data_IF_312859240720
#
_entry.id   IF_312859240720
#
_cell.length_a   1.000
_cell.length_b   1.000
_cell.length_c   1.000
_cell.angle_alpha   90.00
_cell.angle_beta   90.00
_cell.angle_gamma   90.00
#
_symmetry.space_group_name_H-M   'P 1'
#
loop_
_entity.id
_entity.type
_entity.pdbx_description
1 polymer ?
#
# COMPACT_ATOMS: atom_id res chain seq x y z
N UNK A 1 14.41 -7.20 36.16
CA UNK A 1 15.52 -6.31 35.86
C UNK A 1 16.50 -7.90 35.72
N UNK A 2 17.16 -7.83 34.44
CA UNK A 2 18.16 -7.72 33.78
C UNK A 2 18.47 -8.31 32.43
N UNK A 3 19.08 -7.28 31.48
CA UNK A 3 18.83 -7.67 30.38
C UNK A 3 19.96 -8.47 30.05
N UNK A 4 20.21 -9.36 29.26
CA UNK A 4 21.40 -8.91 27.89
C UNK A 4 21.47 -10.45 26.71
N UNK A 5 21.61 -9.82 25.85
CA UNK A 5 22.11 -11.20 24.56
C UNK A 5 23.25 -11.82 24.51
N UNK A 6 23.01 -12.65 23.66
CA UNK A 6 24.06 -13.52 22.49
C UNK A 6 23.46 -14.41 21.66
N UNK A 7 23.50 -14.18 20.66
CA UNK A 7 23.09 -14.87 19.25
C UNK A 7 25.04 -15.73 19.12
N UNK A 8 24.70 -17.08 18.87
CA UNK A 8 26.16 -17.85 18.22
C UNK A 8 25.22 -19.17 17.30
N UNK A 9 25.31 -18.66 16.05
CA UNK A 9 24.69 -19.78 15.20
C UNK A 9 26.17 -20.19 14.74
N UNK A 10 26.26 -21.93 15.32
CA UNK A 10 27.83 -22.65 14.63
C UNK A 10 27.46 -23.77 13.72
N UNK A 11 27.15 -24.21 12.50
CA UNK A 11 26.73 -25.39 11.89
C UNK A 11 28.21 -26.20 11.95
N UNK A 12 28.03 -26.97 12.10
CA UNK A 12 28.55 -28.73 11.54
C UNK A 12 28.34 -29.97 12.36
N UNK A 13 28.17 -30.81 11.77
CA UNK A 13 28.91 -32.42 12.45
C UNK A 13 28.57 -32.92 11.16
N UNK A 14 29.72 -33.49 10.51
CA UNK A 14 30.01 -34.39 9.80
C UNK A 14 29.39 -36.01 10.49
N UNK A 15 29.09 -36.58 9.23
CA UNK A 15 29.04 -38.14 9.57
C UNK A 15 29.92 -38.68 10.10
N UNK A 16 29.82 -39.83 10.85
CA UNK A 16 30.50 -41.24 10.72
C UNK A 16 30.32 -41.87 12.16
N UNK A 17 29.18 -42.80 11.61
CA UNK A 17 29.19 -44.24 12.25
C UNK A 17 29.22 -45.33 13.70
N UNK A 18 27.97 -45.15 13.86
CA UNK A 18 27.87 -45.84 15.26
C UNK A 18 27.67 -47.57 14.97
N UNK A 19 28.38 -48.21 15.62
CA UNK A 19 28.57 -49.27 15.54
C UNK A 19 27.49 -50.36 16.60
N UNK A 20 26.19 -50.27 16.26
CA UNK A 20 25.26 -51.66 17.01
C UNK A 20 25.51 -52.96 17.09
N UNK A 21 25.18 -52.94 18.07
CA UNK A 21 25.90 -54.63 18.85
C UNK A 21 24.24 -55.52 18.99
N UNK A 22 24.02 -56.25 18.10
CA UNK A 22 23.02 -57.16 18.31
C UNK A 22 21.43 -56.62 18.64
N UNK A 23 20.68 -56.88 17.76
CA UNK A 23 19.26 -57.61 17.08
C UNK A 23 18.25 -57.13 18.10
N UNK A 24 17.32 -56.34 17.87
CA UNK A 24 15.84 -56.96 17.09
C UNK A 24 14.85 -55.55 17.27
N UNK A 25 14.72 -54.79 16.35
CA UNK A 25 13.53 -53.85 16.36
C UNK A 25 12.78 -54.15 15.52
N UNK A 26 11.50 -54.35 15.84
CA UNK A 26 10.06 -54.63 15.28
C UNK A 26 9.68 -53.22 14.51
N UNK A 27 9.59 -53.69 12.97
CA UNK A 27 9.26 -52.83 11.77
C UNK A 27 7.70 -52.56 12.19
N UNK A 28 7.79 -51.41 12.72
CA UNK A 28 6.49 -50.53 12.85
C UNK A 28 6.93 -49.44 11.53
N UNK A 29 6.45 -49.82 10.37
CA UNK A 29 6.14 -49.45 8.78
C UNK A 29 5.20 -49.45 8.60
N UNK A 30 4.20 -48.27 8.71
CA UNK A 30 3.37 -47.71 8.04
C UNK A 30 3.83 -47.35 6.44
N UNK A 31 3.01 -46.85 5.87
CA UNK A 31 3.62 -46.54 3.91
C UNK A 31 4.29 -45.68 4.67
N UNK A 32 5.33 -45.27 3.51
CA UNK A 32 6.08 -43.83 3.58
C UNK A 32 5.06 -43.42 3.14
N UNK A 33 4.74 -41.97 4.14
CA UNK A 33 3.91 -41.06 3.43
C UNK A 33 5.05 -40.11 2.09
N UNK A 34 5.05 -40.44 1.50
CA UNK A 34 5.63 -39.27 0.16
C UNK A 34 5.04 -38.04 0.67
N UNK A 35 5.44 -37.32 1.43
CA UNK A 35 5.42 -35.98 1.50
C UNK A 35 6.27 -35.39 -0.36
N UNK A 36 5.85 -35.32 -1.08
CA UNK A 36 5.81 -34.69 -2.19
C UNK A 36 6.50 -33.25 -1.96
N UNK A 37 8.01 -32.75 -1.98
CA UNK A 37 8.06 -31.62 -2.28
C UNK A 37 7.53 -30.87 -3.68
N UNK A 38 6.31 -30.46 -3.16
CA UNK A 38 5.36 -29.87 -4.43
C UNK A 38 4.48 -29.18 -3.75
N UNK A 39 4.21 -28.65 -2.93
CA UNK A 39 3.54 -27.51 -2.35
C UNK A 39 4.47 -26.23 -2.78
N UNK A 40 3.80 -25.86 -3.67
CA UNK A 40 4.26 -24.48 -4.56
C UNK A 40 4.30 -23.31 -3.47
N UNK A 41 5.47 -23.07 -2.77
CA UNK A 41 5.17 -22.26 -2.33
C UNK A 41 6.03 -20.89 -2.52
N UNK A 42 5.55 -20.51 -3.75
CA UNK A 42 6.11 -19.23 -4.25
C UNK A 42 5.01 -18.74 -5.25
N UNK A 43 3.57 -19.08 -4.74
CA UNK A 43 2.60 -18.13 -5.27
C UNK A 43 1.93 -17.46 -4.25
N UNK A 44 2.27 -15.88 -4.68
CA UNK A 44 1.88 -14.71 -4.66
C UNK A 44 0.92 -14.99 -6.06
N UNK A 45 -0.16 -15.66 -6.00
CA UNK A 45 -0.98 -16.17 -7.13
C UNK A 45 -1.08 -14.90 -8.35
N UNK A 46 -0.36 -15.65 -9.46
CA UNK A 46 0.41 -14.48 -10.48
C UNK A 46 -1.23 -13.57 -11.21
N UNK A 47 -2.43 -14.12 -10.54
CA UNK A 47 -3.55 -13.81 -11.10
C UNK A 47 -3.45 -12.63 -9.89
N UNK A 48 -3.09 -12.71 -8.95
CA UNK A 48 -3.41 -11.21 -7.93
C UNK A 48 -2.30 -10.07 -8.77
N UNK A 49 -1.13 -11.04 -8.76
CA UNK A 49 -0.46 -10.06 -9.49
C UNK A 49 -1.00 -9.03 -10.72
N UNK A 50 -1.49 -10.22 -11.80
CA UNK A 50 -2.10 -9.32 -13.01
C UNK A 50 -3.30 -8.63 -12.62
N UNK A 51 -3.90 -8.89 -11.47
CA UNK A 51 -4.91 -7.81 -10.86
C UNK A 51 -4.33 -6.61 -10.55
N UNK A 52 -3.62 -6.68 -9.40
CA UNK A 52 -2.68 -5.42 -9.12
C UNK A 52 -2.14 -4.45 -9.68
N UNK A 53 -1.25 -4.87 -10.93
CA UNK A 53 -0.89 -4.54 -12.03
C UNK A 53 -2.30 -3.75 -13.44
N UNK A 54 -2.78 -4.50 -13.61
CA UNK A 54 -4.06 -4.36 -14.22
C UNK A 54 -5.07 -2.72 -13.98
N UNK A 55 -4.62 -2.60 -12.75
CA UNK A 55 -5.12 -1.33 -11.64
C UNK A 55 -4.13 -0.50 -11.77
N UNK A 56 -3.03 -0.35 -11.96
CA UNK A 56 -1.93 0.44 -11.97
C UNK A 56 -1.93 1.76 -12.95
N UNK A 57 -2.43 1.03 -14.46
CA UNK A 57 -2.66 1.81 -15.52
C UNK A 57 -3.67 3.05 -15.20
N UNK A 58 -4.82 2.96 -14.85
CA UNK A 58 -5.85 4.11 -14.71
C UNK A 58 -5.10 5.07 -13.58
N UNK A 59 -4.10 4.25 -12.61
CA UNK A 59 -3.93 5.18 -11.05
C UNK A 59 -2.79 6.11 -11.95
N UNK A 60 -1.25 5.45 -12.90
CA UNK A 60 -0.88 5.86 -12.86
C UNK A 60 -1.12 7.28 -14.08
N UNK A 61 -2.14 7.33 -14.70
CA UNK A 61 -3.16 8.22 -15.72
C UNK A 61 -3.51 8.99 -14.14
N UNK A 62 -4.17 9.17 -13.02
CA UNK A 62 -4.77 9.72 -11.93
C UNK A 62 -3.40 10.57 -11.54
N UNK A 63 -2.26 10.07 -11.17
CA UNK A 63 -1.05 10.52 -10.87
C UNK A 63 -0.34 11.60 -11.67
N UNK A 64 -0.48 10.85 -12.62
CA UNK A 64 0.23 11.97 -14.05
C UNK A 64 -0.96 13.12 -14.04
N UNK A 65 -2.04 13.44 -13.73
CA UNK A 65 -3.03 14.35 -14.13
C UNK A 65 -2.97 15.20 -12.88
N UNK A 66 -2.60 14.76 -11.67
CA UNK A 66 -2.30 15.94 -9.87
C UNK A 66 -1.14 15.90 -10.25
N UNK A 67 -0.35 15.62 -10.87
CA UNK A 67 1.19 16.19 -10.61
C UNK A 67 1.44 16.87 -11.74
N UNK A 68 0.43 17.43 -12.92
CA UNK A 68 0.64 18.39 -13.84
C UNK A 68 -0.50 19.72 -13.18
N UNK A 69 -1.47 19.51 -12.30
CA UNK A 69 -2.14 20.35 -11.91
C UNK A 69 -1.12 21.07 -10.49
N UNK A 70 -0.13 20.47 -9.83
CA UNK A 70 0.60 21.17 -9.19
C UNK A 70 1.78 22.07 -9.65
N UNK A 71 2.07 21.65 -11.45
CA UNK A 71 2.93 22.16 -11.73
C UNK A 71 2.16 23.72 -12.28
N UNK A 72 0.84 23.44 -12.41
CA UNK A 72 0.40 24.64 -12.83
C UNK A 72 0.15 25.79 -11.82
N UNK A 73 -0.40 25.36 -10.69
CA UNK A 73 -1.27 25.73 -9.53
C UNK A 73 -0.47 26.18 -8.43
N UNK A 74 1.21 25.65 -8.51
CA UNK A 74 2.05 25.97 -7.68
C UNK A 74 2.01 25.98 -6.27
N UNK A 75 0.61 24.64 -5.95
CA UNK A 75 0.48 24.84 -4.68
C UNK A 75 0.70 23.75 -3.99
N UNK A 76 0.63 23.16 -2.84
CA UNK A 76 0.72 22.70 -1.75
C UNK A 76 -0.67 21.57 -1.73
N UNK A 77 -1.34 22.35 -1.80
CA UNK A 77 -2.74 21.44 -1.87
C UNK A 77 -2.75 19.87 -2.55
N UNK A 78 -2.56 19.61 -3.19
CA UNK A 78 -2.66 18.28 -3.76
C UNK A 78 -1.60 17.03 -3.23
N UNK A 79 -0.27 17.57 -1.71
CA UNK A 79 0.44 16.80 -1.57
C UNK A 79 -0.54 15.76 -0.78
N UNK A 80 -1.25 16.08 0.08
CA UNK A 80 -2.08 14.35 0.79
C UNK A 80 -2.42 13.43 0.09
N UNK A 81 -2.78 14.11 -1.72
CA UNK A 81 -3.51 12.98 -2.33
C UNK A 81 -2.26 12.07 -3.32
N UNK A 82 -1.10 12.67 -3.27
CA UNK A 82 0.36 12.23 -3.86
C UNK A 82 0.99 11.37 -2.69
N UNK A 83 0.72 11.80 -1.13
CA UNK A 83 1.14 11.04 0.00
C UNK A 83 0.24 9.38 0.02
N UNK A 84 -0.94 9.68 -0.76
CA UNK A 84 -1.89 8.61 -0.40
C UNK A 84 -1.75 7.36 -1.45
N UNK A 85 -1.17 8.16 -2.57
CA UNK A 85 -0.92 7.23 -3.71
C UNK A 85 0.54 6.24 -3.41
N UNK A 86 1.95 7.18 -2.94
CA UNK A 86 2.92 6.01 -2.74
C UNK A 86 2.53 5.29 -1.75
N UNK A 87 2.42 5.81 -0.36
CA UNK A 87 1.97 4.71 0.87
C UNK A 87 1.36 3.63 0.49
N UNK A 88 0.27 4.13 -0.44
CA UNK A 88 -0.75 2.53 -0.94
C UNK A 88 -0.11 1.44 -1.73
N UNK A 89 0.84 2.39 -2.44
CA UNK A 89 1.60 1.47 -3.72
C UNK A 89 2.95 0.89 -2.71
N UNK A 90 3.47 1.57 -1.60
CA UNK A 90 4.30 1.14 -0.76
C UNK A 90 3.52 -0.18 -0.19
N UNK A 91 2.58 -0.16 0.45
CA UNK A 91 2.29 -1.21 0.73
C UNK A 91 1.26 -2.24 0.11
N UNK A 92 0.90 -2.55 -0.86
CA UNK A 92 0.36 -2.97 -1.80
C UNK A 92 1.39 -3.94 -2.26
N UNK A 93 2.86 -3.16 -2.83
CA UNK A 93 4.00 -3.35 -3.56
C UNK A 93 4.59 -4.24 -2.21
N UNK A 94 4.74 -4.29 -1.05
CA UNK A 94 5.44 -5.04 -0.16
C UNK A 94 4.54 -6.50 -0.03
N UNK A 95 3.18 -6.63 0.16
CA UNK A 95 2.83 -7.65 0.47
C UNK A 95 2.31 -8.26 -0.61
N UNK A 96 2.47 -8.24 -1.85
CA UNK A 96 3.12 -8.79 -2.85
C UNK A 96 4.79 -9.31 -3.16
N UNK A 97 5.46 -8.78 -2.60
CA UNK A 97 6.60 -9.45 -2.56
C UNK A 97 7.61 -8.54 -3.60
N UNK A 98 6.89 -7.48 -3.72
CA UNK A 98 7.60 -6.30 -4.90
C UNK A 98 8.61 -5.12 -4.33
N UNK A 99 9.74 -6.14 -4.09
CA UNK A 99 10.75 -4.79 -3.05
C UNK A 99 11.34 -3.68 -3.22
N UNK A 100 11.71 -4.15 -4.68
CA UNK A 100 12.05 -2.22 -5.77
C UNK A 100 10.74 -1.78 -5.84
N UNK A 101 9.78 -1.79 -6.18
CA UNK A 101 9.01 -0.89 -5.91
C UNK A 101 8.25 -0.08 -4.99
N UNK A 102 8.19 -1.01 -3.73
CA UNK A 102 7.99 -0.70 -2.63
C UNK A 102 8.99 0.15 -2.12
N UNK A 103 10.55 -0.40 -2.03
CA UNK A 103 11.28 1.02 -1.73
C UNK A 103 11.19 2.31 -2.40
N UNK A 104 11.00 2.14 -3.94
CA UNK A 104 10.92 3.37 -4.41
C UNK A 104 9.72 4.40 -4.05
N UNK A 105 8.90 3.74 -3.64
CA UNK A 105 7.75 4.51 -3.32
C UNK A 105 7.73 5.33 -1.86
N UNK A 106 8.88 4.72 -1.12
CA UNK A 106 9.30 5.05 0.25
C UNK A 106 10.22 6.04 -0.03
N UNK A 107 11.48 5.96 -1.11
CA UNK A 107 12.12 7.11 -0.76
C UNK A 107 11.16 8.51 -1.74
N UNK A 108 9.86 8.08 -2.32
CA UNK A 108 9.23 8.94 -3.12
C UNK A 108 8.20 9.88 -2.15
N UNK A 109 7.94 9.05 -0.96
CA UNK A 109 7.77 9.68 0.25
C UNK A 109 8.14 10.48 0.53
N UNK A 110 9.53 10.60 1.01
CA UNK A 110 10.97 11.03 2.23
C UNK A 110 11.32 11.83 1.00
N UNK A 111 11.82 12.05 -0.22
CA UNK A 111 11.67 13.20 -1.02
C UNK A 111 10.52 14.31 -0.98
N UNK A 112 9.10 13.67 -1.30
CA UNK A 112 7.50 14.39 -1.17
C UNK A 112 7.83 15.08 0.39
N UNK A 113 8.08 14.59 1.54
CA UNK A 113 8.11 15.15 2.76
C UNK A 113 9.62 16.42 2.91
N UNK A 114 10.58 16.13 2.55
CA UNK A 114 11.60 17.07 2.69
C UNK A 114 12.18 18.00 1.64
N UNK A 115 11.10 18.10 0.27
CA UNK A 115 11.16 19.23 -0.82
C UNK A 115 10.10 19.71 -1.29
N UNK A 116 10.24 20.71 -1.56
CA UNK A 116 9.19 21.92 -2.18
C UNK A 116 8.12 20.83 -3.03
N UNK A 117 6.66 20.66 -2.91
CA UNK A 117 6.37 20.10 -4.02
C UNK A 117 6.53 21.07 -5.34
N UNK A 118 6.51 21.43 -5.93
CA UNK A 118 6.86 22.38 -7.04
C UNK A 118 8.16 22.06 -7.79
N UNK A 119 9.16 21.72 -6.77
CA UNK A 119 10.48 21.36 -6.83
C UNK A 119 10.77 19.81 -7.34
N UNK A 120 9.31 19.26 -6.88
CA UNK A 120 9.37 17.37 -7.67
C UNK A 120 8.77 17.28 -8.03
N UNK A 121 8.16 17.53 -9.54
CA UNK A 121 7.35 17.48 -10.22
C UNK A 121 8.10 16.80 -11.48
N UNK A 122 8.86 16.79 -12.03
CA UNK A 122 9.80 16.53 -12.64
C UNK A 122 10.35 14.95 -12.36
N UNK A 123 10.61 14.73 -11.06
CA UNK A 123 11.33 13.61 -10.44
C UNK A 123 10.33 12.81 -10.52
N UNK A 124 8.69 13.43 -10.28
CA UNK A 124 7.71 12.07 -9.63
C UNK A 124 7.17 11.77 -11.27
N UNK A 125 7.35 12.69 -12.31
CA UNK A 125 7.01 11.92 -13.92
C UNK A 125 8.11 11.45 -13.82
N UNK A 126 9.56 11.40 -13.65
CA UNK A 126 10.17 10.12 -13.99
C UNK A 126 9.84 8.79 -13.01
N UNK A 127 9.35 9.12 -11.89
CA UNK A 127 9.05 7.94 -11.30
C UNK A 127 8.06 7.36 -11.80
N UNK A 128 6.87 7.66 -11.78
CA UNK A 128 5.81 7.47 -13.01
C UNK A 128 5.91 6.36 -14.39
N UNK A 129 7.24 7.12 -15.07
CA UNK A 129 7.46 6.52 -16.33
C UNK A 129 8.19 5.26 -16.05
N UNK A 130 9.02 5.39 -14.81
CA UNK A 130 9.78 4.16 -14.32
C UNK A 130 8.64 3.02 -14.40
N UNK A 131 7.74 3.27 -13.04
CA UNK A 131 6.64 2.10 -12.90
C UNK A 131 5.69 1.81 -13.93
N UNK A 132 5.22 2.55 -14.70
CA UNK A 132 4.85 2.60 -16.02
C UNK A 132 5.35 1.15 -16.99
N UNK A 133 7.26 1.49 -17.16
CA UNK A 133 7.48 0.46 -17.39
C UNK A 133 7.94 -0.90 -16.53
N UNK A 134 7.73 -1.06 -15.81
CA UNK A 134 7.86 -2.21 -14.83
C UNK A 134 7.02 -2.69 -14.75
N UNK A 135 5.37 -2.26 -14.83
CA UNK A 135 4.25 -2.77 -14.96
C UNK A 135 4.19 -3.65 -16.24
N UNK A 136 4.66 -2.54 -17.41
CA UNK A 136 4.66 -3.40 -18.25
C UNK A 136 5.43 -4.71 -18.84
N UNK A 137 6.17 -4.54 -18.52
CA UNK A 137 7.47 -5.50 -18.05
C UNK A 137 7.04 -6.78 -17.33
N UNK A 138 6.12 -6.68 -16.02
CA UNK A 138 5.30 -8.00 -15.19
C UNK A 138 4.27 -8.37 -16.59
N UNK A 139 3.82 -7.63 -17.03
CA UNK A 139 2.74 -8.34 -18.20
C UNK A 139 3.35 -9.02 -19.36
N UNK A 140 4.83 -8.69 -19.80
CA UNK A 140 5.69 -8.97 -20.60
C UNK A 140 5.59 -8.44 -22.03
N UNK A 141 4.75 -7.19 -21.94
CA UNK A 141 4.61 -6.00 -22.94
C UNK A 141 5.82 -5.08 -23.49
N UNK A 142 6.66 -5.24 -22.50
CA UNK A 142 8.31 -4.25 -22.31
C UNK A 142 9.30 -5.28 -21.87
N UNK A 143 10.27 -4.58 -22.17
CA UNK A 143 11.77 -5.13 -21.65
C UNK A 143 11.84 -4.69 -19.87
N UNK A 144 11.49 -3.41 -19.94
CA UNK A 144 10.80 -2.67 -18.70
C UNK A 144 12.12 -1.56 -18.44
N UNK A 145 11.75 -0.86 -16.88
CA UNK A 145 13.38 0.28 -17.18
C UNK A 145 14.33 -0.12 -16.81
N UNK A 146 15.39 0.79 -16.42
CA UNK A 146 16.59 0.28 -15.93
C UNK A 146 16.55 0.18 -14.59
N UNK A 147 17.38 -0.41 -13.72
CA UNK A 147 17.51 -1.06 -12.59
C UNK A 147 16.70 -0.10 -11.61
N UNK A 148 15.87 -0.14 -10.30
CA UNK A 148 15.17 0.85 -9.89
C UNK A 148 16.16 1.65 -8.64
N UNK A 149 17.68 0.93 -9.05
CA UNK A 149 18.74 1.28 -8.19
C UNK A 149 19.20 2.95 -8.59
N UNK A 150 19.10 3.06 -9.85
CA UNK A 150 19.46 4.16 -11.10
C UNK A 150 18.56 5.22 -10.38
N UNK A 151 17.15 5.05 -10.56
CA UNK A 151 15.92 6.02 -10.17
C UNK A 151 16.10 6.18 -8.75
N UNK A 152 16.13 5.23 -7.69
CA UNK A 152 16.40 5.39 -6.27
C UNK A 152 17.66 6.62 -6.23
N UNK A 153 18.87 6.73 -6.60
CA UNK A 153 20.06 7.50 -6.20
C UNK A 153 19.76 8.82 -7.74
N UNK A 154 18.77 8.81 -8.94
CA UNK A 154 18.18 9.88 -9.38
C UNK A 154 17.29 10.84 -8.12
N UNK A 155 16.34 10.08 -7.73
CA UNK A 155 15.63 11.00 -6.17
C UNK A 155 16.79 11.34 -4.95
N UNK A 156 17.55 10.46 -4.55
CA UNK A 156 18.29 10.72 -3.25
C UNK A 156 19.20 11.70 -3.48
N UNK A 157 19.83 11.96 -4.88
CA UNK A 157 21.30 12.40 -5.24
C UNK A 157 21.16 13.67 -6.23
N UNK A 158 19.39 13.80 -6.79
CA UNK A 158 19.24 14.17 -8.46
C UNK A 158 19.48 15.98 -7.90
N UNK A 159 19.73 16.97 -9.08
CA UNK A 159 19.82 18.26 -8.78
C UNK A 159 18.56 18.49 -8.58
N UNK A 160 19.02 19.01 -7.00
CA UNK A 160 17.48 20.13 -6.37
C UNK A 160 17.24 21.65 -6.87
N UNK A 161 16.28 21.90 -7.07
CA UNK A 161 15.91 23.15 -7.40
C UNK A 161 16.62 23.86 -6.31
N UNK A 162 17.21 25.18 -6.38
CA UNK A 162 18.42 26.48 -5.57
C UNK A 162 17.12 26.42 -4.25
N UNK A 163 17.52 25.85 -3.31
CA UNK A 163 16.20 26.18 -2.06
C UNK A 163 16.24 27.19 -1.40
N UNK A 164 14.96 28.00 -1.84
CA UNK A 164 14.61 28.57 -0.39
C UNK A 164 14.00 27.52 0.72
N UNK A 165 14.24 27.84 1.90
CA UNK A 165 14.25 26.81 2.95
C UNK A 165 12.31 26.09 2.83
N UNK A 166 13.16 24.44 3.06
CA UNK A 166 11.54 23.58 2.73
C UNK A 166 10.30 24.42 3.43
N UNK A 167 9.05 24.37 3.19
CA UNK A 167 7.89 25.08 4.09
C UNK A 167 8.18 24.34 5.46
N UNK A 168 7.54 24.71 6.33
CA UNK A 168 7.22 24.08 8.15
C UNK A 168 5.87 23.54 7.88
N UNK A 169 6.50 22.38 7.25
CA UNK A 169 6.05 21.19 7.22
C UNK A 169 6.18 20.75 8.47
N UNK A 170 5.31 20.13 9.01
CA UNK A 170 5.35 19.76 10.71
C UNK A 170 5.99 18.29 10.39
N UNK A 171 7.62 17.34 10.71
CA UNK A 171 7.67 16.26 10.63
C UNK A 171 7.29 15.59 11.14
N UNK A 172 6.37 15.56 11.79
CA UNK A 172 5.33 14.74 12.39
C UNK A 172 3.87 14.71 12.17
N UNK A 173 3.67 15.23 10.98
CA UNK A 173 2.86 15.25 10.54
C UNK A 173 2.46 13.93 9.74
N UNK A 174 1.96 12.61 10.52
CA UNK A 174 1.50 11.23 10.72
C UNK A 174 -0.09 11.66 9.67
N UNK A 175 0.15 11.64 8.33
CA UNK A 175 -1.02 11.32 7.72
C UNK A 175 -1.02 9.93 8.37
N UNK A 176 -1.91 9.42 9.37
CA UNK A 176 -2.54 7.88 9.72
C UNK A 176 -2.77 7.31 8.25
N UNK A 177 -1.47 7.00 7.49
CA UNK A 177 -1.43 6.40 6.44
C UNK A 177 -1.51 4.71 6.73
N UNK A 178 -3.09 4.45 7.38
CA UNK A 178 -3.04 2.70 6.51
C UNK A 178 -4.48 2.26 5.75
N UNK A 179 -4.15 2.75 4.86
CA UNK A 179 -5.72 1.80 4.24
C UNK A 179 -6.17 0.59 3.98
N UNK A 180 -4.79 -0.06 4.73
CA UNK A 180 -5.07 -1.73 5.02
C UNK A 180 -5.33 -1.32 6.77
N UNK A 181 -5.44 -0.41 7.84
CA UNK A 181 -5.86 -0.37 9.06
C UNK A 181 -7.24 0.71 9.27
N UNK A 182 -7.39 1.02 7.84
CA UNK A 182 -8.93 1.35 7.65
C UNK A 182 -9.31 0.15 8.27
N UNK A 183 -9.59 -0.51 9.21
CA UNK A 183 -10.02 -1.77 9.97
C UNK A 183 -11.20 -2.24 8.86
N UNK A 184 -11.21 -3.46 8.19
CA UNK A 184 -12.04 -4.22 7.56
C UNK A 184 -13.31 -3.74 8.07
N UNK A 185 -13.66 -4.05 10.11
CA UNK A 185 -14.44 -4.00 10.42
C UNK A 185 -15.01 -2.76 10.45
N UNK A 186 -14.01 -1.32 10.55
CA UNK A 186 -14.24 -0.15 10.85
C UNK A 186 -15.20 0.18 9.32
N UNK A 187 -14.72 -0.53 8.34
CA UNK A 187 -15.31 0.09 6.95
C UNK A 187 -16.80 -0.59 6.88
N UNK A 188 -16.96 -1.71 7.72
CA UNK A 188 -18.28 -2.36 7.69
C UNK A 188 -18.79 -1.88 8.88
N UNK A 189 -18.72 -1.32 9.94
CA UNK A 189 -19.55 -0.44 10.96
C UNK A 189 -19.91 0.63 10.20
N UNK A 190 -19.26 1.45 9.24
CA UNK A 190 -19.43 2.62 8.73
C UNK A 190 -20.58 2.26 7.82
N UNK A 191 -20.22 1.50 6.63
CA UNK A 191 -21.17 0.57 5.72
C UNK A 191 -23.01 0.74 6.58
N UNK A 192 -22.81 -0.31 7.66
CA UNK A 192 -24.06 -0.37 8.47
C UNK A 192 -24.59 0.80 9.00
N UNK A 193 -23.95 1.34 9.61
CA UNK A 193 -24.28 2.45 10.19
C UNK A 193 -24.97 3.88 9.38
N UNK A 194 -24.14 3.91 8.13
CA UNK A 194 -24.42 4.79 7.08
C UNK A 194 -25.90 3.85 6.63
N UNK A 195 -25.84 2.78 6.27
CA UNK A 195 -27.07 2.12 5.86
C UNK A 195 -28.27 2.38 6.86
N UNK A 196 -28.29 2.30 7.98
CA UNK A 196 -29.43 2.71 9.08
C UNK A 196 -29.41 3.83 8.75
N UNK A 197 -28.83 4.93 8.79
CA UNK A 197 -28.94 6.16 8.66
C UNK A 197 -29.69 6.68 7.53
N UNK A 198 -29.64 5.79 6.25
CA UNK A 198 -29.86 6.25 4.67
C UNK A 198 -31.48 5.89 5.18
N UNK A 199 -31.72 4.37 5.89
CA UNK A 199 -33.27 3.59 5.78
C UNK A 199 -34.19 4.85 6.65
N UNK A 200 -32.94 5.34 7.49
CA UNK A 200 -33.74 6.40 8.70
C UNK A 200 -34.46 7.90 7.92
N UNK A 201 -33.57 8.26 6.83
CA UNK A 201 -33.41 9.14 5.96
C UNK A 201 -34.71 8.61 4.94
N UNK A 202 -34.98 7.49 4.56
CA UNK A 202 -36.08 7.04 3.38
C UNK A 202 -36.99 7.10 4.30
N UNK A 203 -37.68 6.60 5.58
CA UNK A 203 -38.47 6.54 6.52
C UNK A 203 -39.05 8.04 6.50
N UNK A 204 -38.22 9.34 6.90
CA UNK A 204 -38.55 10.84 6.70
C UNK A 204 -38.99 11.57 5.52
N UNK A 205 -37.94 10.85 4.41
CA UNK A 205 -38.67 11.45 2.88
C UNK A 205 -40.59 11.23 2.61
N UNK A 206 -40.55 9.73 3.05
CA UNK A 206 -41.94 8.88 3.08
C UNK A 206 -42.99 10.11 3.98
N UNK A 207 -42.50 10.51 4.90
CA UNK A 207 -43.09 11.28 5.98
C UNK A 207 -43.39 12.55 5.08
N UNK A 208 -42.51 13.19 4.55
CA UNK A 208 -42.49 14.51 4.00
C UNK A 208 -43.00 14.42 2.49
N UNK A 209 -42.79 13.68 1.83
CA UNK A 209 -43.78 12.79 0.74
C UNK A 209 -45.53 13.18 1.27
N UNK A 210 -46.08 13.13 2.28
CA UNK A 210 -47.20 13.20 2.92
C UNK A 210 -47.50 14.42 3.19
N UNK A 211 -46.91 14.81 4.01
CA UNK A 211 -46.61 16.40 4.61
C UNK A 211 -45.25 17.20 4.51
N UNK A 212 -45.19 17.43 3.11
CA UNK A 212 -43.80 18.92 2.60
C UNK A 212 -43.65 19.42 4.02
N UNK A 213 -44.47 20.07 4.64
CA UNK A 213 -44.16 21.26 5.83
C UNK A 213 -43.67 21.19 7.40
N UNK A 214 -43.49 19.22 7.55
CA UNK A 214 -42.78 19.05 8.58
C UNK A 214 -41.20 19.53 8.56
N UNK A 215 -41.21 20.20 9.28
CA UNK A 215 -39.65 20.93 9.71
C UNK A 215 -38.79 19.80 10.42
N UNK A 216 -39.82 19.01 10.87
CA UNK A 216 -39.46 17.92 12.41
C UNK A 216 -38.36 16.69 10.73
N UNK A 217 -39.21 16.45 10.02
CA UNK A 217 -38.98 15.80 9.47
C UNK A 217 -37.74 15.98 8.46
N UNK A 218 -37.53 17.80 8.30
CA UNK A 218 -36.89 18.05 7.11
C UNK A 218 -35.25 18.06 7.85
N UNK A 219 -35.11 18.42 9.34
CA UNK A 219 -34.48 17.98 10.35
C UNK A 219 -33.80 16.82 10.19
N UNK A 220 -34.50 15.89 10.49
CA UNK A 220 -33.96 14.73 10.73
C UNK A 220 -33.27 14.17 9.68
N UNK A 221 -33.66 14.27 8.37
CA UNK A 221 -33.01 14.23 7.33
C UNK A 221 -31.37 14.90 7.00
N UNK A 222 -31.55 16.10 7.38
CA UNK A 222 -30.45 16.95 7.48
C UNK A 222 -29.16 16.01 8.25
N UNK A 223 -29.54 16.07 9.23
CA UNK A 223 -28.83 14.88 10.52
C UNK A 223 -28.09 13.55 10.14
N UNK A 224 -29.09 13.20 9.64
CA UNK A 224 -28.44 11.76 8.77
C UNK A 224 -27.42 11.78 8.17
N UNK A 225 -27.80 13.05 6.68
CA UNK A 225 -26.40 13.10 6.29
C UNK A 225 -25.64 13.84 7.10
N UNK A 226 -25.51 14.55 7.52
CA UNK A 226 -24.26 15.52 8.39
C UNK A 226 -23.61 14.19 9.47
N UNK A 227 -24.27 13.05 9.98
CA UNK A 227 -23.68 12.56 10.57
C UNK A 227 -22.70 10.96 9.78
N UNK A 228 -23.81 10.78 8.18
CA UNK A 228 -22.73 10.02 7.48
C UNK A 228 -21.63 10.85 6.49
N UNK A 229 -21.37 12.65 6.76
CA UNK A 229 -20.48 13.07 6.30
C UNK A 229 -19.25 13.40 7.44
N UNK A 230 -19.70 13.20 8.19
CA UNK A 230 -18.41 13.44 9.65
C UNK A 230 -17.78 12.10 9.55
#
# INVERSE_FOLDING_TARGET
MNHEWVFVIQIENRGAQVKDNGDKTVAMRGPPVTVTPGGDSRLVDDEIVAEFVSRQKDLLEYLENLVLDIEVNQTDADLPDLMRFFHTLKGESALLGMEGISRLAHVTEDMLQRDHLADCVDRILGVKDWLALEFARMTGEDEGPGPVGDMIDALEHGPRAAAAAPPDRDPDAHYDLNLLELDVDMLHDFIAEAGEHLDAAEGRLLTLEADPGDEEAINAVFRCFHTIKG
#
